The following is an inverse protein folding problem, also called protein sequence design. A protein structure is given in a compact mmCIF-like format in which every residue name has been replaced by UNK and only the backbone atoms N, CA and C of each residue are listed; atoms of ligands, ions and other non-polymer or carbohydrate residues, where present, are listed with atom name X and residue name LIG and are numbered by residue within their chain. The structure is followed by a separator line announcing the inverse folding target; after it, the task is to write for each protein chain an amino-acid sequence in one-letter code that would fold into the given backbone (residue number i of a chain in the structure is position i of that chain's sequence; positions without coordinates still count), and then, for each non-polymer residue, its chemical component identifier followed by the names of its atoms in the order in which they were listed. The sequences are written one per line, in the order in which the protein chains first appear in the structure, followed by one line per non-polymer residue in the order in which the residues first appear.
data_IF_294205434755
#
_entry.id   IF_294205434755
#
_cell.length_a   1.000
_cell.length_b   1.000
_cell.length_c   1.000
_cell.angle_alpha   90.00
_cell.angle_beta   90.00
_cell.angle_gamma   90.00
#
_symmetry.space_group_name_H-M   'P 1'
#
loop_
_entity.id
_entity.type
_entity.pdbx_description
1 polymer ?
#
# COMPACT_ATOMS: atom_id res chain seq x y z
N UNK A 1 3.30 6.85 -4.35
CA UNK A 1 2.36 6.37 -4.14
C UNK A 1 0.92 6.95 -5.14
N UNK A 2 -0.38 5.97 -4.46
CA UNK A 2 -1.31 5.87 -5.34
C UNK A 2 -2.24 6.69 -5.58
N UNK A 3 -2.10 7.72 -5.44
CA UNK A 3 -2.80 9.26 -5.56
C UNK A 3 -2.03 9.59 -6.77
N UNK A 4 -0.54 9.59 -6.72
CA UNK A 4 0.55 10.05 -7.73
C UNK A 4 0.19 9.64 -8.76
N UNK A 5 0.06 7.87 -8.87
CA UNK A 5 0.32 7.08 -10.13
C UNK A 5 -0.96 7.35 -11.08
N UNK A 6 -2.16 7.36 -10.23
CA UNK A 6 -3.53 7.40 -10.96
C UNK A 6 -3.87 8.76 -11.22
N UNK A 7 -2.91 9.84 -11.15
CA UNK A 7 -3.14 11.25 -11.83
C UNK A 7 -1.76 10.93 -13.42
N UNK A 8 -1.77 9.83 -13.98
CA UNK A 8 -1.02 9.89 -14.99
C UNK A 8 -0.91 7.88 -15.52
N UNK A 9 0.44 7.26 -14.67
CA UNK A 9 0.43 6.02 -15.05
C UNK A 9 -0.99 5.02 -14.97
N UNK A 10 -1.55 5.38 -14.32
CA UNK A 10 -2.78 4.72 -13.59
C UNK A 10 -4.35 5.25 -13.79
N UNK A 11 -3.81 6.51 -14.86
CA UNK A 11 -5.23 7.32 -14.80
C UNK A 11 -6.56 6.82 -15.59
N UNK A 12 -6.09 5.44 -16.04
CA UNK A 12 -7.59 4.58 -16.75
C UNK A 12 -8.08 3.56 -15.61
N UNK A 13 -7.24 3.78 -14.56
CA UNK A 13 -8.12 2.63 -13.38
C UNK A 13 -8.65 3.05 -12.54
N UNK A 14 -9.71 2.35 -12.44
CA UNK A 14 -10.64 2.71 -11.11
C UNK A 14 -10.50 2.08 -10.06
N UNK A 15 -11.66 1.57 -8.80
CA UNK A 15 -11.26 1.44 -7.63
C UNK A 15 -12.13 -0.37 -7.58
N UNK A 16 -12.19 -1.09 -8.68
CA UNK A 16 -12.68 -2.44 -8.84
C UNK A 16 -11.58 -3.38 -8.15
N UNK A 17 -11.69 -4.42 -7.98
CA UNK A 17 -10.76 -5.30 -7.55
C UNK A 17 -9.51 -5.55 -8.55
N UNK A 18 -10.61 -5.65 -9.95
CA UNK A 18 -9.55 -6.07 -11.04
C UNK A 18 -8.66 -4.58 -11.32
N UNK A 19 -9.19 -3.39 -10.81
CA UNK A 19 -8.21 -2.06 -11.52
C UNK A 19 -7.30 -2.45 -10.20
N UNK A 20 -7.80 -2.80 -9.25
CA UNK A 20 -6.52 -2.25 -7.80
C UNK A 20 -5.70 -3.23 -8.09
N UNK A 21 -5.74 -4.47 -8.69
CA UNK A 21 -4.83 -5.76 -9.24
C UNK A 21 -3.89 -5.25 -10.04
N UNK A 22 -4.21 -4.52 -10.69
CA UNK A 22 -4.07 -3.49 -11.96
C UNK A 22 -2.62 -2.78 -11.74
N UNK A 23 -3.42 -1.75 -10.56
CA UNK A 23 -2.66 -0.83 -10.40
C UNK A 23 -1.30 -1.25 -9.72
N UNK A 24 -1.53 -2.74 -9.00
CA UNK A 24 -0.66 -2.95 -7.81
C UNK A 24 0.56 -3.75 -8.94
N UNK A 25 0.12 -3.85 -10.17
CA UNK A 25 0.95 -4.90 -11.00
C UNK A 25 1.41 -3.76 -11.73
N UNK A 26 1.41 -2.82 -11.91
CA UNK A 26 1.97 -1.30 -12.87
C UNK A 26 3.36 -0.93 -12.14
N UNK A 27 2.64 -0.44 -10.72
CA UNK A 27 3.91 -0.34 -9.61
C UNK A 27 4.39 -1.02 -9.40
N UNK A 28 4.53 -2.45 -9.43
CA UNK A 28 5.56 -3.30 -9.20
C UNK A 28 6.56 -3.06 -10.53
N UNK A 29 5.86 -3.57 -11.98
CA UNK A 29 6.53 -3.57 -12.71
C UNK A 29 7.34 -2.22 -12.72
N UNK A 30 7.06 -0.89 -12.88
CA UNK A 30 7.85 0.36 -12.28
C UNK A 30 8.92 0.46 -11.37
N UNK A 31 8.39 -0.41 -9.99
CA UNK A 31 9.48 -0.53 -9.28
C UNK A 31 10.66 -1.15 -9.30
N UNK A 32 10.59 -2.36 -10.25
CA UNK A 32 11.98 -3.15 -10.81
C UNK A 32 12.30 -2.69 -11.92
N UNK A 33 11.93 -1.64 -12.48
CA UNK A 33 12.79 -0.74 -13.53
C UNK A 33 13.35 -0.43 -12.70
N UNK A 34 13.13 0.49 -11.94
CA UNK A 34 13.78 1.91 -11.00
C UNK A 34 15.00 1.04 -9.98
N UNK A 35 14.21 -0.05 -9.52
CA UNK A 35 15.44 -0.86 -8.59
C UNK A 35 16.98 -1.27 -9.58
N UNK A 36 16.55 -2.11 -10.89
CA UNK A 36 17.09 -2.69 -11.67
C UNK A 36 18.22 -1.23 -11.89
N UNK A 37 18.10 0.01 -12.13
CA UNK A 37 18.95 0.92 -12.01
C UNK A 37 19.45 1.03 -10.58
N UNK A 38 19.67 0.70 -9.76
CA UNK A 38 20.25 0.97 -8.31
C UNK A 38 19.72 1.75 -7.26
N UNK A 39 17.68 2.81 -7.46
CA UNK A 39 17.57 3.32 -7.34
C UNK A 39 16.85 2.15 -5.93
N UNK A 40 16.22 3.06 -4.24
CA UNK A 40 15.79 2.19 -3.30
C UNK A 40 14.24 2.87 -3.63
N UNK A 41 13.51 1.94 -3.21
CA UNK A 41 11.85 2.68 -4.65
C UNK A 41 10.79 2.13 -2.66
N UNK A 42 10.33 3.41 -2.42
CA UNK A 42 9.14 3.02 -1.37
C UNK A 42 7.55 3.11 -2.41
N UNK A 43 7.02 2.14 -2.07
CA UNK A 43 5.67 2.21 -2.44
C UNK A 43 4.34 2.26 -1.49
N UNK A 44 3.55 3.30 -1.74
CA UNK A 44 2.88 3.25 -0.78
C UNK A 44 1.19 3.41 -1.68
N UNK A 45 1.01 2.28 -0.87
CA UNK A 45 -0.50 1.74 -1.89
C UNK A 45 -1.63 0.64 -0.84
N UNK A 46 -2.62 0.97 -1.03
CA UNK A 46 -3.80 0.22 -0.08
C UNK A 46 -3.40 -1.12 0.01
N UNK A 47 -2.97 -1.61 -1.20
CA UNK A 47 -3.26 -3.44 -2.14
C UNK A 47 -3.59 -4.31 -1.24
N UNK A 48 -5.16 -4.36 -1.30
CA UNK A 48 -6.12 -5.02 -0.23
C UNK A 48 -5.77 -6.13 -0.53
N UNK A 49 -5.44 -6.80 -0.93
CA UNK A 49 -5.90 -7.94 -1.54
C UNK A 49 -4.46 -8.79 -1.54
N UNK A 50 -4.36 -10.06 -0.31
CA UNK A 50 -3.18 -10.49 -0.42
C UNK A 50 -2.43 -11.00 -1.93
N UNK A 51 -3.14 -12.01 -2.80
CA UNK A 51 -2.28 -12.50 -3.68
C UNK A 51 -2.14 -10.98 -4.60
N UNK A 52 -2.35 -9.65 -4.96
CA UNK A 52 -1.94 -9.13 -5.85
C UNK A 52 -0.27 -8.54 -4.88
N UNK A 53 -0.26 -8.38 -3.77
CA UNK A 53 0.95 -8.16 -2.78
C UNK A 53 1.86 -9.49 -3.09
N UNK A 54 1.42 -10.87 -2.98
CA UNK A 54 2.44 -11.76 -3.76
C UNK A 54 2.94 -12.02 -4.95
N UNK A 55 1.89 -11.47 -6.01
CA UNK A 55 2.61 -11.16 -7.09
C UNK A 55 3.37 -9.99 -7.31
N UNK A 56 3.09 -9.19 -7.09
CA UNK A 56 4.17 -7.70 -6.80
C UNK A 56 5.52 -8.60 -6.20
N UNK A 57 5.35 -9.32 -5.06
CA UNK A 57 6.81 -9.38 -4.63
C UNK A 57 7.52 -10.49 -5.22
N UNK A 58 6.96 -11.24 -6.49
CA UNK A 58 7.11 -12.65 -6.89
C UNK A 58 8.30 -12.15 -8.10
N UNK A 59 8.24 -10.61 -8.46
CA UNK A 59 8.74 -10.34 -9.30
C UNK A 59 10.32 -9.69 -8.97
N UNK A 60 10.64 -10.31 -7.74
CA UNK A 60 11.93 -10.15 -6.81
C UNK A 60 12.69 -10.55 -6.43
N UNK A 61 13.95 -11.37 -5.92
CA UNK A 61 14.56 -11.46 -5.00
C UNK A 61 13.76 -11.54 -3.93
N UNK A 62 13.75 -12.63 -2.91
CA UNK A 62 13.88 -12.44 -1.60
C UNK A 62 14.43 -11.26 -0.33
N UNK A 63 15.64 -11.23 -0.77
CA UNK A 63 16.36 -9.81 -0.16
C UNK A 63 15.96 -8.60 -0.52
N UNK A 64 15.13 -8.38 -1.99
CA UNK A 64 15.25 -6.74 -2.52
C UNK A 64 13.78 -6.53 -2.40
N UNK A 65 12.87 -7.07 -1.99
CA UNK A 65 11.48 -6.66 -1.49
C UNK A 65 10.91 -6.55 0.30
N UNK A 66 10.76 -5.91 1.02
CA UNK A 66 10.16 -5.87 1.87
C UNK A 66 8.51 -5.51 2.37
N UNK A 67 7.65 -6.35 2.41
CA UNK A 67 6.71 -6.07 2.87
C UNK A 67 6.32 -5.71 4.11
N UNK A 68 5.93 -4.31 4.25
CA UNK A 68 5.79 -2.97 5.50
C UNK A 68 4.13 -3.15 5.62
N UNK A 69 3.51 -3.83 6.73
CA UNK A 69 2.25 -3.39 7.07
C UNK A 69 1.71 -2.10 8.15
N UNK A 70 1.32 -1.20 7.41
CA UNK A 70 0.96 -0.60 8.58
C UNK A 70 -0.51 -0.49 9.24
N UNK A 71 -0.22 -1.62 10.67
CA UNK A 71 -1.77 -1.91 11.25
C UNK A 71 -1.87 -0.73 11.84
N UNK A 72 -3.14 0.41 11.65
CA UNK A 72 -3.71 1.33 11.82
C UNK A 72 -5.59 0.40 12.05
N UNK A 73 -5.94 0.40 13.13
CA UNK A 73 -7.48 0.35 13.50
C UNK A 73 -8.28 1.37 12.55
N UNK A 74 -9.12 0.58 12.01
CA UNK A 74 -10.08 1.37 10.88
C UNK A 74 -10.76 2.61 11.61
N UNK A 75 -11.46 2.37 12.85
CA UNK A 75 -11.62 3.30 13.51
C UNK A 75 -10.93 4.65 13.43
N UNK A 76 -9.41 4.63 14.21
CA UNK A 76 -7.99 5.51 14.09
C UNK A 76 -8.37 6.27 12.63
N UNK A 77 -8.21 5.06 11.74
CA UNK A 77 -8.39 5.82 10.40
C UNK A 77 -9.41 6.64 10.16
N UNK A 78 -10.68 6.31 10.45
CA UNK A 78 -11.86 7.34 9.93
C UNK A 78 -12.43 7.94 11.06
N UNK A 79 -11.63 8.69 11.73
CA UNK A 79 -11.29 9.40 13.19
C UNK A 79 -10.81 10.57 12.10
N UNK A 80 -9.06 9.93 11.82
CA UNK A 80 -8.74 11.08 11.45
C UNK A 80 -8.57 11.45 9.92
N UNK A 81 -9.50 10.38 9.21
CA UNK A 81 -9.67 10.86 7.78
C UNK A 81 -9.36 12.59 7.02
N UNK A 82 -8.23 11.85 6.67
CA UNK A 82 -7.42 13.46 5.94
C UNK A 82 -8.08 14.09 4.99
N UNK A 83 -8.37 13.28 4.01
CA UNK A 83 -8.89 13.29 2.77
C UNK A 83 -10.49 13.55 2.88
N UNK A 84 -11.32 13.17 3.78
CA UNK A 84 -13.09 12.95 3.81
C UNK A 84 -13.69 11.38 3.13
N UNK A 85 -12.13 11.16 3.23
CA UNK A 85 -12.59 9.66 1.89
C UNK A 85 -14.02 8.70 2.56
N UNK A 86 -13.24 8.55 4.35
CA UNK A 86 -14.37 7.34 5.06
C UNK A 86 -16.23 8.36 5.15
N UNK A 87 -15.77 9.78 5.51
CA UNK A 87 -17.60 10.33 5.28
C UNK A 87 -18.10 10.31 3.99
N UNK A 88 -17.34 10.03 2.90
CA UNK A 88 -17.92 10.25 1.34
C UNK A 88 -18.22 8.45 1.44
N UNK A 89 -17.53 7.88 2.11
CA UNK A 89 -18.36 5.98 2.12
C UNK A 89 -19.25 6.17 3.00
N UNK A 90 -19.26 6.98 4.08
CA UNK A 90 -20.22 6.82 4.96
C UNK A 90 -22.02 7.34 4.04
N UNK A 91 -21.46 8.42 3.54
CA UNK A 91 -22.54 8.74 2.57
C UNK A 91 -23.03 8.28 1.66
N UNK A 92 -22.73 7.23 0.91
CA UNK A 92 -22.64 6.35 0.04
C UNK A 92 -22.21 6.89 -1.34
N UNK A 93 -21.00 7.67 -1.30
CA UNK A 93 -20.74 8.37 -2.35
C UNK A 93 -18.92 7.82 -3.08
N UNK A 94 -18.69 6.87 -2.28
CA UNK A 94 -17.82 5.76 -2.17
C UNK A 94 -17.15 4.42 -1.94
N UNK A 95 -18.00 3.90 -3.09
CA UNK A 95 -18.56 2.22 -2.52
C UNK A 95 -17.81 1.28 -2.08
N UNK A 96 -16.77 1.27 -3.30
CA UNK A 96 -15.54 0.55 -3.61
C UNK A 96 -14.47 1.15 -2.39
N UNK A 97 -14.57 1.47 -1.27
CA UNK A 97 -13.56 1.69 0.05
C UNK A 97 -13.44 0.52 0.60
N UNK A 98 -12.07 0.37 0.81
CA UNK A 98 -11.29 -0.68 1.35
C UNK A 98 -11.44 -0.34 3.14
N UNK A 99 -11.84 -1.20 3.84
CA UNK A 99 -11.99 -1.00 5.34
C UNK A 99 -14.10 -0.36 5.43
N UNK A 100 -14.51 -0.01 4.44
CA UNK A 100 -15.74 0.31 4.55
C UNK A 100 -16.97 -0.79 3.54
N UNK A 101 -16.42 -0.71 2.29
CA UNK A 101 -17.41 -1.74 1.25
C UNK A 101 -16.38 -2.24 0.80
N UNK A 102 -15.44 -2.67 1.27
CA UNK A 102 -14.33 -3.79 0.55
C UNK A 102 -13.23 -4.25 1.64
N UNK A 103 -13.64 -5.68 1.46
CA UNK A 103 -12.14 -6.39 2.67
C UNK A 103 -11.02 -5.88 2.68
N UNK A 104 -10.21 -5.45 3.34
CA UNK A 104 -8.79 -5.68 3.25
C UNK A 104 -8.73 -7.02 4.07
N UNK A 105 -7.15 -7.38 3.56
CA UNK A 105 -6.69 -9.04 4.26
C UNK A 105 -5.12 -8.30 4.13
N UNK A 106 -5.42 -8.62 5.44
CA UNK A 106 -3.36 -8.41 6.37
C UNK A 106 -2.89 -9.78 5.80
N UNK A 107 -1.17 -8.88 5.96
CA UNK A 107 -0.59 -9.51 5.40
C UNK A 107 -0.16 -10.94 6.53
N UNK A 108 0.01 -12.24 5.68
CA UNK A 108 0.29 -13.18 6.67
C UNK A 108 1.30 -13.22 7.49
N UNK A 109 2.42 -13.03 7.18
CA UNK A 109 4.02 -12.52 7.56
C UNK A 109 4.51 -11.70 6.81
N UNK A 110 4.31 -10.18 7.27
CA UNK A 110 4.95 -8.94 6.66
C UNK A 110 6.75 -8.72 7.25
N UNK A 111 7.24 -8.01 6.81
CA UNK A 111 8.91 -8.09 7.37
C UNK A 111 9.21 -7.20 8.15
N UNK A 112 8.04 -6.24 8.20
CA UNK A 112 7.86 -5.02 9.27
C UNK A 112 6.29 -4.72 9.20
N UNK A 113 6.12 -4.21 10.61
CA UNK A 113 4.35 -4.24 11.12
C UNK A 113 5.00 -2.85 11.36
N UNK A 114 4.47 -1.80 11.67
CA UNK A 114 4.06 -0.51 11.43
C UNK A 114 2.94 -0.20 12.61
N UNK A 115 2.94 0.59 13.70
CA UNK A 115 2.03 0.72 14.38
C UNK A 115 1.34 2.22 13.96
N UNK A 116 0.35 1.96 13.32
CA UNK A 116 0.23 3.38 13.02
C UNK A 116 -0.51 4.42 13.81
N UNK A 117 -0.68 3.80 15.08
CA UNK A 117 -0.90 4.96 16.57
C UNK A 117 0.42 5.22 17.33
N UNK A 118 1.38 4.79 16.64
CA UNK A 118 2.42 5.10 17.44
C UNK A 118 3.54 6.21 17.21
N UNK A 119 4.36 6.90 17.84
CA UNK A 119 5.59 7.60 16.96
C UNK A 119 6.04 7.70 15.49
N UNK A 120 5.70 8.72 15.07
CA UNK A 120 6.31 8.52 13.26
C UNK A 120 7.94 8.52 13.19
N UNK A 121 8.69 9.20 14.19
CA UNK A 121 10.04 8.77 14.09
C UNK A 121 10.40 7.64 14.37
N UNK A 122 9.81 7.20 15.59
CA UNK A 122 10.49 5.91 15.67
C UNK A 122 9.96 4.91 14.22
N UNK A 123 8.70 4.80 13.71
CA UNK A 123 8.37 4.19 12.79
C UNK A 123 8.81 4.37 11.55
N UNK A 124 9.42 5.37 11.36
CA UNK A 124 10.71 6.18 10.26
C UNK A 124 11.92 5.37 10.54
N UNK A 125 12.43 5.57 11.57
CA UNK A 125 13.85 4.72 12.09
C UNK A 125 13.71 3.06 11.61
N UNK A 126 12.30 2.60 12.09
CA UNK A 126 12.18 1.07 12.06
C UNK A 126 12.50 0.83 10.39
N UNK A 127 11.82 1.60 9.76
CA UNK A 127 11.99 1.45 8.30
C UNK A 127 13.21 1.63 7.49
N UNK A 128 13.85 2.86 8.43
CA UNK A 128 15.30 2.63 7.66
C UNK A 128 16.11 1.75 8.17
N UNK A 129 16.19 0.94 9.03
CA UNK A 129 16.76 -0.14 9.76
C UNK A 129 16.40 -1.41 8.59
N UNK A 130 15.31 -1.34 8.76
CA UNK A 130 14.80 -2.92 7.65
C UNK A 130 15.58 -2.55 6.24
N UNK A 131 15.86 -0.91 5.68
CA UNK A 131 16.19 -1.19 4.14
C UNK A 131 17.81 -1.32 4.54
N UNK A 132 18.57 -0.92 5.89
CA UNK A 132 19.86 -1.00 5.22
C UNK A 132 20.26 -2.57 6.24
N UNK A 133 18.99 -3.35 6.45
CA UNK A 133 19.57 -4.82 6.59
C UNK A 133 19.09 -5.66 5.03
N UNK A 134 18.39 -5.35 4.43
CA UNK A 134 17.66 -5.90 3.16
C UNK A 134 19.16 -5.80 2.48
#
# INVERSE_FOLDING_TARGET
DGDNVRTGLNKDLGFTPEDRAENVRRVAEVSKLMRDSGVVVFVALVSPYRSDRETAASLFVESEFVEVFVDTPVDICSERDPKGLYAKAAAGNLPNMTGVGQIYEPPVSPDLILRGTGDLEASANLLVAAILEA
#
